data_IF_725591488857
#
_entry.id   IF_725591488857
#
_cell.length_a   1.000
_cell.length_b   1.000
_cell.length_c   1.000
_cell.angle_alpha   90.00
_cell.angle_beta   90.00
_cell.angle_gamma   90.00
#
_symmetry.space_group_name_H-M   'P 1'
#
loop_
_entity.id
_entity.type
_entity.pdbx_description
1 polymer ?
#
# COMPACT_ATOMS: atom_id res chain seq x y z
N UNK A 1 -10.41 -7.11 -11.28
CA UNK A 1 -9.34 -6.05 -11.93
C UNK A 1 -10.07 -5.10 -12.62
N UNK A 2 -9.85 -4.19 -12.94
CA UNK A 2 -10.71 -3.68 -13.62
C UNK A 2 -10.65 -4.06 -15.40
N UNK A 3 -10.96 -3.92 -16.55
CA UNK A 3 -11.18 -4.42 -17.93
C UNK A 3 -9.91 -3.64 -18.91
N UNK A 4 -10.05 -2.39 -17.99
CA UNK A 4 -9.22 -1.43 -18.70
C UNK A 4 -7.78 -1.46 -18.09
N UNK A 5 -6.91 -2.75 -17.39
CA UNK A 5 -5.78 -3.26 -16.69
C UNK A 5 -5.08 -3.37 -17.78
N UNK A 6 -3.75 -2.44 -18.41
CA UNK A 6 -2.91 -3.35 -19.45
C UNK A 6 -2.51 -4.79 -19.67
N UNK A 7 -2.53 -4.95 -20.74
CA UNK A 7 -2.70 -6.60 -20.74
C UNK A 7 -1.13 -7.45 -19.92
N UNK A 8 -0.17 -6.46 -20.02
CA UNK A 8 1.09 -6.76 -19.11
C UNK A 8 1.07 -7.02 -17.69
N UNK A 9 0.21 -6.23 -16.99
CA UNK A 9 -0.12 -6.27 -15.46
C UNK A 9 -1.04 -7.97 -15.20
N UNK A 10 -2.21 -8.27 -16.10
CA UNK A 10 -2.66 -8.98 -16.20
C UNK A 10 -2.11 -10.03 -15.99
N UNK A 11 -1.45 -10.41 -17.44
CA UNK A 11 -0.72 -11.24 -17.58
C UNK A 11 0.44 -11.99 -16.76
N UNK A 12 1.32 -11.05 -16.02
CA UNK A 12 2.22 -10.82 -14.49
C UNK A 12 1.26 -11.43 -13.44
N UNK A 13 -0.07 -11.26 -12.95
CA UNK A 13 -0.48 -11.25 -12.03
C UNK A 13 -0.94 -13.08 -12.27
N UNK A 14 -1.26 -13.41 -13.08
CA UNK A 14 -1.78 -14.50 -13.84
C UNK A 14 -0.57 -15.28 -13.47
N UNK A 15 0.66 -14.83 -14.17
CA UNK A 15 2.03 -15.45 -13.92
C UNK A 15 2.65 -16.25 -12.38
N UNK A 16 1.82 -15.34 -11.54
CA UNK A 16 2.34 -15.75 -10.20
C UNK A 16 1.43 -16.63 -9.52
N UNK A 17 0.49 -17.09 -9.86
CA UNK A 17 -0.49 -17.98 -10.01
C UNK A 17 -2.11 -17.50 -9.24
N UNK A 18 -2.43 -16.33 -9.57
CA UNK A 18 -3.23 -15.60 -9.38
C UNK A 18 -4.31 -16.28 -10.70
N UNK A 19 -5.84 -16.49 -9.32
CA UNK A 19 -6.94 -16.22 -10.55
C UNK A 19 -7.54 -14.74 -10.36
N UNK A 20 -7.69 -14.18 -12.17
CA UNK A 20 -8.13 -13.29 -12.00
C UNK A 20 -9.49 -13.09 -12.53
N UNK A 21 -10.31 -12.25 -11.75
CA UNK A 21 -10.92 -11.96 -11.67
C UNK A 21 -11.60 -10.55 -12.10
N UNK A 22 -12.36 -10.21 -12.91
CA UNK A 22 -12.78 -8.88 -13.61
C UNK A 22 -13.84 -8.24 -12.88
N UNK A 23 -13.37 -7.16 -13.07
CA UNK A 23 -14.68 -5.81 -12.35
C UNK A 23 -14.91 -4.72 -13.63
N UNK A 24 -15.67 -3.88 -13.33
CA UNK A 24 -15.74 -2.39 -13.61
C UNK A 24 -15.04 -1.36 -13.38
N UNK A 25 -13.86 -0.43 -14.17
CA UNK A 25 -13.34 0.58 -13.62
C UNK A 25 -13.53 1.41 -12.30
N UNK A 26 -14.84 1.50 -11.98
CA UNK A 26 -15.22 2.36 -10.98
C UNK A 26 -14.83 1.73 -9.67
N UNK A 27 -14.72 2.15 -8.71
CA UNK A 27 -14.14 1.68 -7.41
C UNK A 27 -15.38 0.67 -6.75
N UNK A 28 -16.27 1.24 -6.72
CA UNK A 28 -17.64 0.42 -6.32
C UNK A 28 -17.84 -0.71 -7.10
N UNK A 29 -17.35 -0.68 -7.96
CA UNK A 29 -17.84 -1.87 -8.92
C UNK A 29 -16.56 -3.26 -8.53
N UNK A 30 -15.62 -2.60 -7.89
CA UNK A 30 -14.42 -3.47 -7.11
C UNK A 30 -14.57 -4.28 -6.14
N UNK A 31 -15.58 -3.71 -5.36
CA UNK A 31 -16.12 -4.00 -3.74
C UNK A 31 -17.28 -5.05 -4.09
N UNK A 32 -18.11 -4.88 -5.12
CA UNK A 32 -19.07 -5.24 -5.26
C UNK A 32 -18.68 -6.89 -5.89
N UNK A 33 -17.70 -7.05 -6.67
CA UNK A 33 -17.26 -8.14 -7.14
C UNK A 33 -16.43 -8.68 -5.86
N UNK A 34 -15.44 -8.08 -5.40
CA UNK A 34 -14.58 -8.65 -4.08
C UNK A 34 -15.71 -9.22 -3.09
N UNK A 35 -16.70 -8.46 -2.42
CA UNK A 35 -17.70 -9.28 -1.48
C UNK A 35 -18.68 -10.28 -2.54
N UNK A 36 -18.99 -10.65 -3.80
CA UNK A 36 -19.23 -11.93 -4.37
C UNK A 36 -18.72 -12.89 -4.04
N UNK A 37 -17.00 -12.52 -4.16
CA UNK A 37 -15.97 -13.39 -4.33
C UNK A 37 -15.81 -13.97 -2.98
N UNK A 38 -15.77 -13.10 -1.87
CA UNK A 38 -15.99 -13.29 -0.57
C UNK A 38 -16.90 -13.93 -0.01
N UNK A 39 -18.27 -14.04 -0.69
CA UNK A 39 -19.45 -15.24 -0.47
C UNK A 39 -19.24 -16.37 -0.83
N UNK A 40 -18.99 -16.47 -1.94
CA UNK A 40 -18.24 -17.56 -2.55
C UNK A 40 -17.64 -18.33 -2.38
N UNK A 41 -16.69 -17.94 -1.91
CA UNK A 41 -15.11 -19.02 -1.43
C UNK A 41 -15.38 -18.44 -0.22
N UNK A 42 -15.75 -18.36 0.91
CA UNK A 42 -14.80 -18.15 2.11
C UNK A 42 -13.81 -17.16 2.25
N UNK A 43 -13.37 -16.68 1.24
CA UNK A 43 -11.92 -16.26 0.82
C UNK A 43 -11.93 -14.70 2.05
N UNK A 44 -10.29 -14.28 2.55
CA UNK A 44 -10.14 -12.82 3.33
C UNK A 44 -9.97 -12.19 2.56
N UNK A 45 -10.58 -11.05 2.10
CA UNK A 45 -10.12 -9.34 1.88
C UNK A 45 -8.94 -8.83 2.28
N UNK A 46 -8.14 -8.86 1.28
CA UNK A 46 -6.71 -8.18 1.33
C UNK A 46 -6.56 -6.87 1.16
N UNK A 47 -6.91 -5.74 1.94
CA UNK A 47 -7.31 -4.35 1.57
C UNK A 47 -6.16 -3.91 0.38
N UNK A 48 -6.05 -3.03 -0.50
CA UNK A 48 -4.97 -2.41 -1.07
C UNK A 48 -4.61 -1.47 -0.34
N UNK A 49 -4.72 -0.78 0.81
CA UNK A 49 -4.11 0.21 0.87
C UNK A 49 -4.40 0.75 2.40
N UNK A 50 -6.06 0.56 2.98
CA UNK A 50 -6.68 1.11 3.96
C UNK A 50 -6.55 0.01 5.38
N UNK A 51 -5.65 -0.55 5.76
CA UNK A 51 -5.33 -1.93 6.62
C UNK A 51 -3.89 -1.74 7.49
N UNK A 52 -3.88 -1.71 8.71
CA UNK A 52 -2.70 -1.69 9.14
C UNK A 52 -1.62 -2.21 9.22
N UNK A 53 -1.58 -3.68 8.70
CA UNK A 53 -0.47 -4.34 8.35
C UNK A 53 -0.29 -3.72 7.35
N UNK A 54 -0.92 -3.63 6.03
CA UNK A 54 -0.50 -3.18 4.66
C UNK A 54 -0.05 -2.04 4.89
N UNK A 55 -0.13 -1.06 5.42
CA UNK A 55 0.53 0.84 5.87
C UNK A 55 1.84 0.26 6.45
N UNK A 56 1.86 -0.50 7.66
CA UNK A 56 3.00 -0.80 8.21
C UNK A 56 4.09 -1.79 7.00
N UNK A 57 3.68 -2.22 6.19
CA UNK A 57 4.61 -3.36 5.87
C UNK A 57 4.91 -2.27 4.34
N UNK A 58 4.11 -0.96 3.73
CA UNK A 58 4.90 -0.46 2.97
C UNK A 58 6.03 0.70 3.45
N UNK A 59 5.56 1.00 5.13
CA UNK A 59 6.39 1.77 5.94
C UNK A 59 7.94 1.45 5.80
N UNK A 60 8.17 0.33 5.59
CA UNK A 60 9.72 -0.11 5.12
C UNK A 60 10.10 0.24 4.52
N UNK A 61 10.04 0.33 4.16
CA UNK A 61 10.60 1.29 2.39
C UNK A 61 10.87 1.97 2.59
N UNK A 62 10.12 2.73 3.21
CA UNK A 62 10.69 4.53 3.90
C UNK A 62 12.16 4.48 5.22
N UNK A 63 12.45 2.98 5.88
CA UNK A 63 13.28 2.69 6.55
C UNK A 63 14.37 2.41 6.36
N UNK A 64 14.27 1.30 5.00
CA UNK A 64 15.51 1.21 4.39
C UNK A 64 15.94 2.65 3.49
N UNK A 65 15.09 3.62 3.13
CA UNK A 65 15.17 4.76 2.36
C UNK A 65 16.07 5.70 3.40
N UNK A 66 15.92 6.07 4.49
CA UNK A 66 16.48 6.57 5.47
C UNK A 66 17.63 6.14 5.91
N UNK A 67 17.93 4.85 6.23
CA UNK A 67 19.23 4.28 6.41
C UNK A 67 20.43 4.43 5.37
N UNK A 68 19.62 4.41 3.80
CA UNK A 68 20.37 4.75 2.49
C UNK A 68 20.88 5.79 2.45
N UNK A 69 20.12 7.25 2.78
CA UNK A 69 20.35 8.20 2.08
C UNK A 69 20.70 9.32 3.49
N UNK A 70 21.62 10.12 3.63
CA UNK A 70 22.22 10.78 4.45
C UNK A 70 21.73 12.17 4.00
N UNK A 71 20.42 12.65 4.09
CA UNK A 71 19.54 13.71 4.02
C UNK A 71 18.51 14.15 5.07
N UNK A 72 18.32 15.09 5.55
CA UNK A 72 17.62 15.66 6.34
C UNK A 72 16.68 15.33 6.48
N UNK A 73 15.16 14.49 7.46
CA UNK A 73 14.39 13.93 7.13
C UNK A 73 13.22 14.91 6.72
N UNK A 74 13.29 16.70 7.13
CA UNK A 74 12.75 17.37 6.71
C UNK A 74 12.35 17.36 5.24
N UNK A 75 14.00 17.40 4.07
CA UNK A 75 13.72 17.73 2.90
C UNK A 75 12.92 16.28 2.58
N UNK A 76 12.92 15.29 3.21
CA UNK A 76 12.19 13.85 2.69
C UNK A 76 10.74 13.98 2.71
N UNK A 77 10.16 14.67 3.62
CA UNK A 77 8.59 14.89 4.09
C UNK A 77 8.23 15.80 3.10
N UNK A 78 9.15 17.19 2.45
CA UNK A 78 8.99 18.08 1.53
C UNK A 78 8.82 17.34 0.37
N UNK A 79 9.60 16.24 -0.29
CA UNK A 79 9.41 15.97 -1.43
C UNK A 79 8.20 14.86 -1.96
N UNK A 80 7.36 14.61 -1.25
CA UNK A 80 6.37 13.85 -1.12
C UNK A 80 6.71 12.40 -1.16
N UNK A 81 7.92 12.38 -0.79
CA UNK A 81 8.32 10.33 -1.11
C UNK A 81 8.06 10.00 0.19
N UNK A 82 8.21 10.36 0.86
CA UNK A 82 7.79 10.58 2.60
C UNK A 82 6.49 10.03 2.91
N UNK A 83 5.50 11.32 1.92
CA UNK A 83 4.25 11.97 2.54
C UNK A 83 3.34 10.60 1.69
N UNK A 84 3.96 9.59 0.90
CA UNK A 84 3.48 8.35 0.14
C UNK A 84 3.54 7.27 1.23
N UNK A 85 4.78 7.08 1.53
CA UNK A 85 5.47 6.13 2.53
C UNK A 85 4.86 6.04 3.76
N UNK A 86 4.48 7.17 4.42
CA UNK A 86 4.32 7.29 5.83
C UNK A 86 2.90 7.99 6.24
N UNK A 87 1.96 8.40 5.20
CA UNK A 87 0.51 9.01 5.73
C UNK A 87 -0.04 8.41 6.49
N UNK A 88 -0.05 7.68 6.83
CA UNK A 88 -0.58 6.60 8.11
C UNK A 88 0.20 5.66 9.42
N UNK A 89 1.18 6.47 9.72
CA UNK A 89 1.72 6.18 10.87
C UNK A 89 2.47 7.31 11.54
N UNK A 90 1.49 7.52 13.18
CA UNK A 90 2.58 8.56 14.06
C UNK A 90 3.58 7.88 14.70
N UNK A 91 4.32 6.66 14.23
CA UNK A 91 5.83 6.31 14.81
C UNK A 91 6.67 7.32 15.18
N UNK A 92 6.76 8.11 13.54
CA UNK A 92 8.15 8.65 13.51
C UNK A 92 7.93 9.59 14.48
N UNK A 93 6.47 10.80 14.57
CA UNK A 93 6.65 11.54 15.93
C UNK A 93 6.89 10.78 16.66
N UNK A 94 6.75 10.27 17.31
CA UNK A 94 7.27 9.77 18.47
C UNK A 94 8.82 9.22 18.58
N UNK A 95 9.55 8.82 17.65
CA UNK A 95 10.94 8.42 17.64
C UNK A 95 11.81 10.08 17.56
N UNK A 96 11.19 11.09 16.80
CA UNK A 96 11.50 12.18 16.95
C UNK A 96 11.73 13.12 18.18
N UNK A 97 10.75 12.78 19.20
CA UNK A 97 10.03 13.42 20.36
C UNK A 97 11.33 13.15 21.20
N UNK A 98 11.82 11.56 21.62
CA UNK A 98 12.86 11.18 22.02
C UNK A 98 14.36 11.86 21.92
N UNK A 99 14.74 12.42 20.76
CA UNK A 99 16.06 12.97 20.53
C UNK A 99 16.00 14.70 20.64
N UNK A 100 14.60 14.85 21.12
CA UNK A 100 14.70 16.64 21.62
C UNK A 100 14.36 16.86 23.15
N UNK A 101 14.76 15.81 24.02
CA UNK A 101 15.47 16.00 25.55
C UNK A 101 16.79 15.30 25.91
N UNK A 102 17.42 16.26 25.36
CA UNK A 102 19.08 16.73 26.16
C UNK A 102 19.51 17.68 26.36
#
# INVERSE_FOLDING_TARGET
>A
MPGTTPPDKIAATKGYGAEVIFSGPQFEDREVVAAKVINDTGARLVPPHDHPDIILGQATAGLEFQQQVKMPTSLLSALGIIGWLITVSPMICLLDLGHRRA
#
